data_IF_005187690974
#
_entry.id   IF_005187690974
#
_cell.length_a   1.000
_cell.length_b   1.000
_cell.length_c   1.000
_cell.angle_alpha   90.00
_cell.angle_beta   90.00
_cell.angle_gamma   90.00
#
_symmetry.space_group_name_H-M   'P 1'
#
loop_
_entity.id
_entity.type
_entity.pdbx_description
1 polymer ?
#
# COMPACT_ATOMS: atom_id res chain seq x y z
N UNK A 1 -5.73 3.66 -59.54
CA UNK A 1 -6.28 2.41 -58.57
C UNK A 1 -7.85 2.24 -58.93
N UNK A 2 -7.62 1.00 -58.52
CA UNK A 2 -9.22 0.49 -58.59
C UNK A 2 -9.95 1.09 -56.87
N UNK A 3 -11.46 1.34 -56.86
CA UNK A 3 -12.16 1.49 -55.29
C UNK A 3 -12.32 -0.11 -54.79
N UNK A 4 -11.58 -0.65 -55.04
CA UNK A 4 -11.82 -1.46 -54.07
C UNK A 4 -10.36 -2.06 -53.54
N UNK A 5 -9.40 -1.44 -54.26
CA UNK A 5 -8.01 -1.32 -53.25
C UNK A 5 -7.94 0.00 -52.56
N UNK A 6 -8.45 0.70 -52.43
CA UNK A 6 -8.46 1.94 -51.82
C UNK A 6 -9.31 1.65 -50.71
N UNK A 7 -10.82 0.52 -50.79
CA UNK A 7 -11.08 0.36 -49.58
C UNK A 7 -10.55 -0.80 -48.93
N UNK A 8 -9.44 -1.83 -49.41
CA UNK A 8 -8.64 -2.60 -48.70
C UNK A 8 -7.59 -2.15 -47.76
N UNK A 9 -7.37 -0.66 -48.42
CA UNK A 9 -6.11 -0.20 -47.50
C UNK A 9 -6.73 0.58 -45.96
N UNK A 10 -7.74 1.19 -46.43
CA UNK A 10 -8.53 1.82 -45.91
C UNK A 10 -8.81 1.04 -44.22
N UNK A 11 -9.16 -0.12 -44.76
CA UNK A 11 -9.95 -1.48 -43.82
C UNK A 11 -8.30 -1.64 -42.93
N UNK A 12 -7.63 -1.78 -43.54
CA UNK A 12 -6.14 -2.46 -43.14
C UNK A 12 -5.24 -1.70 -42.66
N UNK A 13 -4.97 -0.30 -42.75
CA UNK A 13 -5.25 0.30 -42.05
C UNK A 13 -6.17 1.29 -40.75
N UNK A 14 -7.03 0.77 -40.56
CA UNK A 14 -8.00 0.57 -39.46
C UNK A 14 -7.98 -0.24 -38.58
N UNK A 15 -7.58 -1.83 -39.07
CA UNK A 15 -7.29 -2.84 -38.31
C UNK A 15 -6.11 -1.91 -37.69
N UNK A 16 -4.84 -1.90 -38.16
CA UNK A 16 -3.42 -1.64 -37.80
C UNK A 16 -3.32 -0.67 -36.49
N UNK A 17 -4.52 0.52 -36.71
CA UNK A 17 -4.46 1.35 -35.88
C UNK A 17 -5.36 0.61 -34.21
N UNK A 18 -6.30 -0.03 -34.61
CA UNK A 18 -7.19 -0.74 -33.26
C UNK A 18 -6.18 -2.15 -32.66
N UNK A 19 -5.21 -2.54 -33.65
CA UNK A 19 -4.05 -3.66 -32.81
C UNK A 19 -3.29 -2.98 -32.08
N UNK A 20 -2.78 -1.30 -32.16
CA UNK A 20 -1.76 -0.39 -31.67
C UNK A 20 -2.46 0.06 -30.01
N UNK A 21 -3.48 0.08 -30.52
CA UNK A 21 -4.02 0.92 -29.22
C UNK A 21 -4.81 -0.17 -28.68
N UNK A 22 -5.55 -1.23 -28.61
CA UNK A 22 -5.22 -2.73 -27.63
C UNK A 22 -3.87 -3.15 -27.28
N UNK A 23 -2.88 -2.99 -27.99
CA UNK A 23 -1.47 -3.38 -27.97
C UNK A 23 -0.91 -2.31 -26.49
N UNK A 24 -1.03 -0.95 -26.83
CA UNK A 24 -0.80 -0.18 -25.93
C UNK A 24 -1.82 0.28 -24.71
N UNK A 25 -2.45 -0.21 -24.27
CA UNK A 25 -3.61 -0.89 -23.60
C UNK A 25 -3.33 -1.61 -22.33
N UNK A 26 -3.26 -3.15 -23.52
CA UNK A 26 -2.72 -4.01 -22.39
C UNK A 26 -1.19 -4.25 -21.73
N UNK A 27 -0.26 -3.01 -22.58
CA UNK A 27 0.73 -3.21 -22.11
C UNK A 27 0.99 -1.92 -20.46
N UNK A 28 0.35 -1.55 -21.02
CA UNK A 28 0.05 0.05 -19.93
C UNK A 28 -0.74 -0.74 -18.39
N UNK A 29 -1.78 -2.03 -18.85
CA UNK A 29 -2.67 -2.24 -17.41
C UNK A 29 -1.40 -3.47 -16.93
N UNK A 30 -0.41 -4.16 -17.65
CA UNK A 30 0.66 -4.85 -17.40
C UNK A 30 1.21 -4.46 -16.30
N UNK A 31 1.97 -3.22 -16.90
CA UNK A 31 2.81 -2.45 -16.09
C UNK A 31 1.96 -1.69 -14.68
N UNK A 32 1.03 -1.41 -14.84
CA UNK A 32 0.56 -0.98 -13.70
C UNK A 32 0.34 -1.79 -12.74
N UNK A 33 -0.16 -3.34 -12.77
CA UNK A 33 -0.17 -4.23 -12.08
C UNK A 33 1.43 -4.58 -11.30
N UNK A 34 2.12 -5.00 -12.54
CA UNK A 34 3.33 -5.79 -12.02
C UNK A 34 4.33 -4.02 -10.88
N UNK A 35 3.68 -3.46 -11.22
CA UNK A 35 4.33 -1.69 -10.09
C UNK A 35 3.62 -2.32 -8.85
N UNK A 36 2.41 -2.25 -8.70
CA UNK A 36 1.78 -2.63 -7.64
C UNK A 36 1.59 -3.82 -7.16
N UNK A 37 2.44 -4.88 -7.34
CA UNK A 37 2.46 -6.11 -7.19
C UNK A 37 4.05 -5.89 -6.80
N UNK A 38 5.55 -5.36 -7.16
CA UNK A 38 6.14 -5.12 -6.54
C UNK A 38 6.18 -4.20 -5.54
N UNK A 39 5.70 -3.32 -5.23
CA UNK A 39 5.60 -2.32 -4.41
C UNK A 39 4.38 -2.84 -3.12
N UNK A 40 3.78 -3.45 -3.15
CA UNK A 40 2.63 -4.19 -1.65
C UNK A 40 3.24 -5.12 -1.65
N UNK A 41 3.94 -6.33 -2.02
CA UNK A 41 4.22 -7.67 -2.09
C UNK A 41 3.47 -8.60 -1.87
N UNK A 42 3.72 -8.84 -0.09
CA UNK A 42 2.45 -9.50 0.28
C UNK A 42 0.87 -9.09 0.51
N UNK A 43 0.89 -7.46 0.37
CA UNK A 43 -0.42 -7.01 1.28
C UNK A 43 -0.84 -6.92 -0.54
N UNK A 44 -0.19 -6.91 -1.33
CA UNK A 44 -1.01 -7.21 -2.95
C UNK A 44 -1.70 -8.55 -2.66
N UNK A 45 -1.38 -9.70 -2.63
CA UNK A 45 -2.14 -10.66 -2.23
C UNK A 45 -2.66 -10.87 -1.28
N UNK A 46 -2.91 -10.45 0.06
CA UNK A 46 -4.30 -9.85 1.13
C UNK A 46 -5.01 -9.35 0.62
N UNK A 47 -4.73 -8.31 -0.49
CA UNK A 47 -5.63 -7.44 -0.99
C UNK A 47 -6.61 -8.28 -2.37
N UNK A 48 -6.21 -8.66 -2.99
CA UNK A 48 -6.57 -9.70 -3.91
C UNK A 48 -7.65 -10.79 -3.66
N UNK A 49 -7.56 -11.42 -1.94
CA UNK A 49 -7.77 -12.74 -0.97
C UNK A 49 -9.22 -11.83 -0.60
N UNK A 50 -8.99 -10.45 -0.01
CA UNK A 50 -10.44 -9.53 0.16
C UNK A 50 -11.09 -9.20 -0.69
N UNK A 51 -10.84 -8.59 -1.81
CA UNK A 51 -11.64 -7.99 -2.44
C UNK A 51 -12.36 -8.63 -3.40
N UNK A 52 -12.46 -9.95 -3.43
CA UNK A 52 -13.09 -11.03 -4.46
C UNK A 52 -13.10 -10.84 -6.06
N UNK A 53 -11.96 -10.07 -6.14
CA UNK A 53 -11.44 -10.33 -7.85
C UNK A 53 -9.86 -8.66 -7.80
N UNK A 54 -8.84 -9.59 -9.15
CA UNK A 54 -7.88 -8.58 -8.94
C UNK A 54 -8.20 -7.10 -9.05
N UNK A 55 -8.97 -6.86 -9.98
CA UNK A 55 -9.10 -5.56 -10.50
C UNK A 55 -9.78 -4.96 -9.81
N UNK A 56 -10.44 -5.21 -8.44
CA UNK A 56 -10.74 -4.21 -7.10
C UNK A 56 -9.79 -4.20 -6.22
N UNK A 57 -9.24 -5.51 -6.03
CA UNK A 57 -7.94 -5.13 -5.31
C UNK A 57 -6.63 -4.27 -5.59
N UNK A 58 -6.79 -4.08 -6.98
CA UNK A 58 -5.76 -3.17 -7.73
C UNK A 58 -6.15 -1.56 -7.62
N UNK A 59 -7.60 -1.10 -7.38
CA UNK A 59 -8.02 -0.33 -7.34
C UNK A 59 -7.92 0.51 -6.23
N UNK A 60 -8.74 -0.29 -4.75
CA UNK A 60 -8.04 -0.31 -3.59
C UNK A 60 -6.57 0.20 -3.40
N UNK A 61 -5.87 -0.58 -3.55
CA UNK A 61 -4.06 -0.38 -3.26
C UNK A 61 -3.92 1.00 -3.93
N UNK A 62 -4.22 1.15 -5.41
CA UNK A 62 -4.16 2.59 -6.18
C UNK A 62 -4.69 3.58 -5.56
N UNK A 63 -5.74 3.89 -4.61
CA UNK A 63 -6.28 4.50 -3.98
C UNK A 63 -5.77 5.09 -2.51
N UNK A 64 -5.21 3.94 -1.74
CA UNK A 64 -4.42 3.91 -0.45
C UNK A 64 -2.71 4.45 -0.82
N UNK A 65 -2.30 4.76 -2.22
CA UNK A 65 -1.25 4.79 -2.65
C UNK A 65 -1.57 6.47 -2.46
N UNK A 66 -2.66 6.85 -3.47
CA UNK A 66 -3.06 8.32 -3.55
C UNK A 66 -3.57 8.87 -2.17
N UNK A 67 -4.22 8.75 -1.37
CA UNK A 67 -4.41 8.82 0.40
C UNK A 67 -3.18 8.81 0.85
N UNK A 68 -2.58 8.14 0.64
CA UNK A 68 -0.56 8.47 1.25
C UNK A 68 -0.25 9.87 0.73
N UNK A 69 -0.58 9.95 -0.31
CA UNK A 69 0.43 11.06 -1.18
C UNK A 69 0.20 12.55 -0.91
N UNK A 70 -0.94 12.40 -0.35
CA UNK A 70 -2.01 13.94 0.44
C UNK A 70 -1.08 14.03 2.40
N UNK A 71 -0.65 12.83 2.62
CA UNK A 71 -0.12 13.44 3.65
C UNK A 71 0.92 13.88 4.05
N UNK A 72 1.21 14.78 5.01
CA UNK A 72 2.92 15.45 5.23
C UNK A 72 3.10 14.29 6.01
N UNK A 73 3.88 13.51 5.66
CA UNK A 73 4.46 12.18 7.26
C UNK A 73 6.08 13.05 7.49
N UNK A 74 6.23 13.55 8.76
CA UNK A 74 7.66 14.23 9.27
C UNK A 74 8.70 13.51 9.94
N UNK A 75 9.43 13.57 9.72
CA UNK A 75 10.54 13.06 10.54
C UNK A 75 10.24 13.80 11.91
N UNK A 76 10.84 12.63 12.81
CA UNK A 76 10.70 12.95 14.68
C UNK A 76 11.87 13.99 14.78
N UNK A 77 11.74 15.53 15.70
CA UNK A 77 12.76 15.73 15.97
C UNK A 77 13.70 14.79 16.81
N UNK A 78 15.42 14.52 16.69
CA UNK A 78 16.02 14.28 17.59
C UNK A 78 15.49 13.84 18.94
N UNK A 79 15.13 14.44 19.69
CA UNK A 79 14.87 14.93 21.16
C UNK A 79 14.04 14.00 20.94
N UNK A 80 12.30 13.94 20.07
CA UNK A 80 11.38 13.28 20.75
C UNK A 80 11.73 12.08 20.43
N UNK A 81 12.14 11.85 18.98
CA UNK A 81 12.94 10.13 18.92
C UNK A 81 14.02 9.46 19.46
N UNK A 82 14.66 10.34 20.45
CA UNK A 82 15.37 9.29 21.73
C UNK A 82 14.88 9.28 22.64
N UNK A 83 13.47 9.98 23.27
CA UNK A 83 12.54 9.76 24.12
C UNK A 83 11.69 8.64 23.31
N UNK A 84 11.20 8.23 22.38
CA UNK A 84 10.34 7.10 21.91
C UNK A 84 11.37 6.35 22.21
N UNK A 85 13.03 5.85 21.59
CA UNK A 85 13.66 4.86 21.79
C UNK A 85 13.99 4.30 23.52
N UNK A 86 14.15 5.58 24.44
CA UNK A 86 13.69 4.88 25.09
C UNK A 86 12.91 4.08 25.74
N UNK A 87 11.16 4.78 25.99
CA UNK A 87 10.22 4.02 25.88
C UNK A 87 10.03 2.86 25.37
N UNK A 88 10.76 2.34 24.17
CA UNK A 88 10.68 0.93 23.82
C UNK A 88 11.11 0.05 24.00
N UNK A 89 12.53 0.35 24.69
CA UNK A 89 13.38 -0.26 25.54
C UNK A 89 13.09 -0.53 26.75
N UNK A 90 11.81 0.03 27.35
CA UNK A 90 10.95 -0.14 28.71
C UNK A 90 10.39 -1.57 28.37
N UNK A 91 9.38 -1.17 26.80
CA UNK A 91 8.24 -2.38 26.81
C UNK A 91 9.37 -3.52 26.25
N UNK A 92 10.52 -3.65 25.76
CA UNK A 92 10.94 -4.55 25.60
C UNK A 92 11.42 -5.77 26.33
N UNK A 93 11.72 -4.74 27.19
CA UNK A 93 12.28 -5.27 28.96
C UNK A 93 11.23 -6.19 29.55
N UNK A 94 9.56 -5.65 29.60
CA UNK A 94 9.11 -6.10 30.43
C UNK A 94 8.06 -6.88 29.17
N UNK A 95 8.23 -7.28 28.17
CA UNK A 95 7.67 -8.70 27.23
C UNK A 95 7.87 -9.86 28.16
N UNK A 96 9.18 -10.24 28.38
CA UNK A 96 9.84 -11.42 29.08
C UNK A 96 8.70 -11.84 30.07
N UNK A 97 8.30 -10.95 30.88
CA UNK A 97 7.65 -10.86 32.38
C UNK A 97 6.11 -10.69 32.03
N UNK A 98 5.91 -9.58 30.78
CA UNK A 98 4.44 -9.17 30.80
C UNK A 98 3.96 -9.45 29.63
N UNK A 99 4.10 -9.86 28.57
CA UNK A 99 3.80 -9.97 26.93
C UNK A 99 2.79 -9.30 26.32
N UNK A 100 1.44 -9.47 27.53
CA UNK A 100 0.53 -9.15 26.93
C UNK A 100 0.28 -7.80 26.55
N UNK A 101 0.66 -7.12 28.14
CA UNK A 101 0.79 -5.80 28.54
C UNK A 101 2.19 -5.14 27.66
N UNK A 102 2.86 -5.72 27.56
CA UNK A 102 4.06 -5.10 26.69
C UNK A 102 3.72 -4.66 25.25
N UNK A 103 2.79 -5.58 24.77
CA UNK A 103 2.39 -5.45 22.98
C UNK A 103 1.45 -4.36 22.96
N UNK A 104 0.54 -4.68 24.09
CA UNK A 104 -0.48 -3.30 24.19
C UNK A 104 0.53 -2.10 24.40
N UNK A 105 1.01 -1.98 25.05
CA UNK A 105 2.23 -0.59 25.28
C UNK A 105 2.99 -0.12 24.26
N UNK A 106 3.51 -1.49 23.05
CA UNK A 106 3.86 -1.38 22.23
C UNK A 106 2.93 -0.85 20.83
N UNK A 107 1.43 -1.16 20.75
CA UNK A 107 0.59 -0.54 19.91
C UNK A 107 0.66 0.74 20.42
N UNK A 108 0.48 1.28 21.47
CA UNK A 108 0.10 2.47 22.21
C UNK A 108 1.16 3.01 21.71
N UNK A 109 2.75 2.78 21.73
CA UNK A 109 4.02 3.69 21.70
C UNK A 109 4.02 4.19 20.06
N UNK A 110 3.45 3.05 18.93
CA UNK A 110 3.59 2.95 17.80
C UNK A 110 2.43 4.09 17.24
N UNK A 111 1.30 4.23 18.04
CA UNK A 111 -0.21 5.27 17.70
C UNK A 111 0.11 6.32 17.85
N UNK A 112 0.97 6.71 19.08
CA UNK A 112 1.91 8.03 19.72
C UNK A 112 2.71 8.86 18.32
N UNK A 113 3.57 7.49 18.21
CA UNK A 113 4.82 7.89 17.59
C UNK A 113 4.34 8.32 15.60
N UNK A 114 3.26 7.79 15.39
CA UNK A 114 2.29 7.96 14.07
C UNK A 114 1.78 9.13 14.02
N UNK A 115 0.97 9.57 15.22
CA UNK A 115 0.35 10.56 15.29
C UNK A 115 1.16 11.74 15.27
N UNK A 116 2.16 11.84 15.85
CA UNK A 116 3.00 12.94 15.64
C UNK A 116 3.81 12.91 14.76
N UNK A 117 4.22 12.24 13.99
CA UNK A 117 4.46 11.91 12.22
C UNK A 117 3.27 12.61 11.21
N UNK A 118 2.02 12.66 12.04
CA UNK A 118 1.33 13.24 10.80
C UNK A 118 0.43 11.78 10.22
N UNK A 119 0.77 10.77 10.71
CA UNK A 119 -0.55 9.97 10.24
C UNK A 119 -1.93 9.99 11.09
N UNK A 120 -3.23 9.69 10.13
CA UNK A 120 -4.41 9.47 11.01
C UNK A 120 -4.29 8.37 11.78
N UNK A 121 -4.89 8.47 12.83
CA UNK A 121 -4.96 7.41 13.93
C UNK A 121 -6.62 7.01 14.16
N UNK A 122 -7.25 7.44 14.00
CA UNK A 122 -8.70 7.81 14.59
C UNK A 122 -9.44 5.90 14.05
N UNK A 123 -9.10 5.42 13.08
CA UNK A 123 -9.33 4.51 12.34
C UNK A 123 -7.71 3.06 11.59
N UNK A 124 -7.98 2.31 12.77
CA UNK A 124 -6.52 1.36 12.84
C UNK A 124 -6.25 0.78 11.20
N UNK A 125 -7.56 0.15 10.90
CA UNK A 125 -7.28 -0.28 9.02
C UNK A 125 -7.67 0.73 7.95
N UNK A 126 -7.76 2.34 8.43
CA UNK A 126 -6.85 3.09 7.58
C UNK A 126 -5.60 3.31 7.58
N UNK A 127 -5.29 3.31 8.77
CA UNK A 127 -3.63 3.28 9.41
C UNK A 127 -2.72 2.69 9.09
N UNK A 128 -3.12 1.06 9.10
CA UNK A 128 -2.44 -0.33 8.52
C UNK A 128 -2.53 0.17 6.98
N UNK A 129 -3.22 0.47 6.57
CA UNK A 129 -3.83 0.32 5.04
C UNK A 129 -2.66 1.66 4.55
N UNK A 130 -2.38 2.63 5.19
CA UNK A 130 -1.63 3.69 5.05
C UNK A 130 0.40 3.51 5.12
N UNK A 131 0.27 2.42 6.23
CA UNK A 131 1.28 2.25 6.37
C UNK A 131 1.93 0.95 5.55
N UNK A 132 0.64 0.31 4.90
CA UNK A 132 1.32 -0.55 3.98
C UNK A 132 1.55 -0.08 2.67
N UNK A 133 2.20 1.07 2.58
CA UNK A 133 2.21 1.78 1.02
C UNK A 133 3.88 1.92 1.17
N UNK A 134 4.62 2.30 2.53
CA UNK A 134 5.72 2.43 2.75
C UNK A 134 6.02 1.58 3.41
N UNK A 135 5.58 0.67 4.07
CA UNK A 135 5.91 -0.77 5.01
C UNK A 135 4.77 -1.77 4.71
N UNK A 136 5.24 -2.14 3.49
CA UNK A 136 4.50 -3.70 3.12
C UNK A 136 4.71 -4.64 3.84
N UNK A 137 6.14 -4.85 4.40
CA UNK A 137 6.67 -6.31 5.23
C UNK A 137 6.15 -5.96 6.53
N UNK A 138 6.07 -5.09 7.02
CA UNK A 138 6.22 -4.94 8.34
C UNK A 138 4.55 -4.80 8.92
N UNK A 139 3.63 -4.04 8.15
CA UNK A 139 2.45 -4.27 8.10
C UNK A 139 1.53 -5.46 9.03
N UNK A 140 1.43 -6.67 8.44
CA UNK A 140 1.53 -8.11 8.94
C UNK A 140 1.30 -7.89 10.57
N UNK A 141 2.92 -7.53 10.84
CA UNK A 141 2.88 -7.75 12.48
C UNK A 141 2.60 -6.96 13.06
N UNK A 142 2.33 -5.49 12.43
CA UNK A 142 1.60 -4.72 13.10
C UNK A 142 -0.10 -4.94 13.60
N UNK A 143 -0.47 -5.73 12.75
CA UNK A 143 -2.20 -6.14 12.44
C UNK A 143 -1.72 -7.04 13.61
N UNK A 144 -1.04 -7.96 13.82
CA UNK A 144 -0.79 -9.07 15.25
C UNK A 144 -1.38 -8.60 16.51
N UNK A 145 -0.09 -7.35 16.08
CA UNK A 145 0.10 -6.35 17.47
C UNK A 145 -0.94 -6.12 17.71
N UNK A 146 -2.11 -5.39 17.19
CA UNK A 146 -2.99 -4.63 17.31
C UNK A 146 -4.05 -5.57 17.86
N UNK A 147 -4.32 -6.88 17.13
CA UNK A 147 -5.10 -7.97 17.38
C UNK A 147 -4.99 -8.50 18.84
N UNK A 148 -3.87 -8.22 19.57
CA UNK A 148 -3.29 -8.85 20.68
C UNK A 148 -3.41 -8.11 21.72
N UNK A 149 -3.64 -6.36 21.93
CA UNK A 149 -4.15 -5.36 22.69
C UNK A 149 -5.22 -5.20 22.87
#
# INVERSE_FOLDING_TARGET
MSTLATILVVVLAAVAVGALLLLGIVTFMNRRRERLQREFGLEYQRAVARAGGQEAAEDDLAERRRQRSKLQIRDLEPARRDHYLQRWRAVESQFVARPVEAVADADQLVTEIMAERGYPVHDFERRAADVSVDYPEIVEGYRLAHGIA
#
